data_IF_798797963813
#
_entry.id   IF_798797963813
#
_cell.length_a   1.000
_cell.length_b   1.000
_cell.length_c   1.000
_cell.angle_alpha   90.00
_cell.angle_beta   90.00
_cell.angle_gamma   90.00
#
_symmetry.space_group_name_H-M   'P 1'
#
loop_
_entity.id
_entity.type
_entity.pdbx_description
1 polymer ?
#
# COMPACT_ATOMS: atom_id res chain seq x y z
N UNK A 1 26.54 -13.87 -18.39
CA UNK A 1 25.55 -14.69 -18.00
C UNK A 1 24.28 -14.78 -18.65
N UNK A 2 23.41 -16.06 -19.28
CA UNK A 2 22.88 -15.59 -20.23
C UNK A 2 21.12 -15.29 -19.31
N UNK A 3 20.42 -15.26 -19.93
CA UNK A 3 18.72 -14.49 -19.89
C UNK A 3 18.52 -15.39 -18.80
N UNK A 4 18.18 -16.75 -19.32
CA UNK A 4 18.19 -17.49 -17.83
C UNK A 4 18.69 -17.68 -16.61
N UNK A 5 20.15 -17.51 -16.79
CA UNK A 5 20.73 -17.51 -15.36
C UNK A 5 20.65 -16.13 -14.46
N UNK A 6 20.31 -15.12 -15.02
CA UNK A 6 19.98 -13.89 -14.71
C UNK A 6 18.31 -14.02 -13.92
N UNK A 7 17.40 -14.54 -14.59
CA UNK A 7 16.26 -14.68 -13.99
C UNK A 7 16.15 -15.67 -12.51
N UNK A 8 17.11 -16.62 -12.49
CA UNK A 8 17.18 -17.82 -11.62
C UNK A 8 18.10 -17.08 -10.07
N UNK A 9 18.92 -16.40 -10.69
CA UNK A 9 19.87 -15.51 -9.43
C UNK A 9 19.11 -14.49 -9.14
N UNK A 10 18.17 -13.72 -9.81
CA UNK A 10 17.56 -12.80 -8.92
C UNK A 10 16.23 -13.62 -8.41
N UNK A 11 15.51 -14.35 -8.86
CA UNK A 11 14.80 -15.29 -8.00
C UNK A 11 15.29 -15.73 -6.66
N UNK A 12 16.23 -16.40 -7.12
CA UNK A 12 16.66 -17.45 -5.76
C UNK A 12 17.47 -16.20 -4.65
N UNK A 13 18.08 -14.89 -4.89
CA UNK A 13 18.29 -13.86 -4.24
C UNK A 13 17.51 -13.26 -3.19
N UNK A 14 15.78 -13.03 -3.99
CA UNK A 14 14.88 -12.58 -3.65
C UNK A 14 14.68 -13.51 -2.55
N UNK A 15 14.18 -14.96 -2.57
CA UNK A 15 14.24 -15.60 -1.76
C UNK A 15 14.87 -16.00 -0.66
N UNK A 16 16.45 -15.86 -0.58
CA UNK A 16 17.48 -15.75 0.27
C UNK A 16 16.93 -14.35 1.31
N UNK A 17 16.98 -13.20 0.64
CA UNK A 17 17.12 -12.38 1.65
C UNK A 17 15.85 -12.05 2.23
N UNK A 18 14.42 -12.50 1.32
CA UNK A 18 13.68 -12.93 2.01
C UNK A 18 13.35 -13.16 3.45
N UNK A 19 13.60 -14.55 3.26
CA UNK A 19 13.79 -15.35 4.30
C UNK A 19 14.57 -15.27 5.23
N UNK A 20 15.90 -14.77 5.08
CA UNK A 20 16.61 -14.28 6.08
C UNK A 20 15.88 -13.02 6.88
N UNK A 21 15.30 -12.14 6.16
CA UNK A 21 14.53 -10.87 6.76
C UNK A 21 13.38 -11.66 7.66
N UNK A 22 12.88 -12.51 7.11
CA UNK A 22 11.79 -13.22 7.59
C UNK A 22 11.80 -13.91 8.79
N UNK A 23 12.97 -14.89 9.27
CA UNK A 23 13.57 -15.18 10.36
C UNK A 23 14.18 -14.52 11.05
N UNK A 24 14.55 -13.56 10.77
CA UNK A 24 15.14 -12.20 11.70
C UNK A 24 14.14 -11.96 12.43
N UNK A 25 12.67 -11.19 11.70
CA UNK A 25 11.76 -10.90 12.56
C UNK A 25 11.25 -11.82 13.31
N UNK A 26 10.99 -13.30 12.77
CA UNK A 26 10.33 -14.16 13.85
C UNK A 26 10.97 -14.03 14.87
N UNK A 27 12.33 -13.62 15.21
CA UNK A 27 12.82 -13.92 16.82
C UNK A 27 13.01 -12.46 17.20
N UNK A 28 12.67 -11.24 16.30
CA UNK A 28 12.96 -9.46 16.71
C UNK A 28 12.06 -8.89 16.81
N UNK A 29 10.82 -9.15 16.69
CA UNK A 29 9.59 -8.57 16.39
C UNK A 29 9.18 -7.53 17.32
N UNK A 30 9.27 -8.20 18.56
CA UNK A 30 9.04 -7.34 19.58
C UNK A 30 9.76 -6.48 20.22
N UNK A 31 11.18 -7.11 20.34
CA UNK A 31 12.73 -6.60 20.46
C UNK A 31 12.91 -5.24 19.31
N UNK A 32 12.14 -5.09 18.27
CA UNK A 32 12.53 -4.18 16.98
C UNK A 32 11.34 -2.72 17.54
N UNK A 33 9.76 -3.64 17.39
CA UNK A 33 9.33 -2.74 18.11
C UNK A 33 9.72 -2.08 19.62
N UNK A 34 9.55 -2.60 20.54
CA UNK A 34 10.35 -1.97 21.89
C UNK A 34 11.32 -0.69 22.00
N UNK A 35 12.34 -0.86 20.48
CA UNK A 35 13.10 -0.41 20.66
C UNK A 35 12.62 1.03 19.76
N UNK A 36 12.32 0.75 18.61
CA UNK A 36 11.90 2.11 17.70
C UNK A 36 10.52 2.16 18.56
N UNK A 37 9.38 2.00 19.51
CA UNK A 37 7.94 2.77 19.80
C UNK A 37 8.28 3.27 21.17
N UNK A 38 9.55 2.62 22.19
CA UNK A 38 9.21 3.22 23.38
C UNK A 38 9.49 4.73 23.55
N UNK A 39 9.77 5.34 22.86
CA UNK A 39 10.01 6.95 22.97
C UNK A 39 8.12 7.64 22.48
N UNK A 40 8.03 6.70 21.13
CA UNK A 40 7.01 7.28 20.90
C UNK A 40 5.41 7.32 21.46
N UNK A 41 5.36 6.38 22.80
CA UNK A 41 4.12 5.63 23.36
C UNK A 41 4.27 5.97 24.86
N UNK A 42 4.94 7.16 25.30
CA UNK A 42 4.74 7.79 26.22
C UNK A 42 4.03 8.06 27.64
N UNK A 43 2.54 7.99 26.35
CA UNK A 43 1.21 8.41 26.97
C UNK A 43 0.01 6.99 26.63
N UNK A 44 -0.31 6.32 27.78
CA UNK A 44 -1.04 4.87 27.96
C UNK A 44 -2.31 4.74 27.21
N UNK A 45 -2.25 6.00 26.01
CA UNK A 45 -3.49 6.00 24.71
C UNK A 45 -2.83 5.55 23.35
N UNK A 46 -4.08 4.76 22.76
CA UNK A 46 -3.67 4.25 21.71
C UNK A 46 -3.35 4.85 20.55
N UNK A 47 -3.50 6.33 20.27
CA UNK A 47 -2.83 6.87 19.04
C UNK A 47 -2.04 8.11 19.48
N UNK A 48 -1.57 7.94 20.81
CA UNK A 48 -0.46 9.07 21.08
C UNK A 48 0.71 8.75 20.18
N UNK A 49 1.09 9.67 19.60
CA UNK A 49 2.84 9.64 18.97
C UNK A 49 3.15 10.57 18.79
N UNK A 50 4.29 11.11 19.08
CA UNK A 50 4.92 12.20 19.54
C UNK A 50 6.03 12.43 17.88
N UNK A 51 6.36 11.67 17.43
CA UNK A 51 7.23 11.32 15.99
C UNK A 51 6.60 11.91 14.80
N UNK A 52 6.86 12.90 14.62
CA UNK A 52 6.62 13.81 13.17
C UNK A 52 6.72 13.10 11.80
N UNK A 53 8.05 11.93 12.10
CA UNK A 53 7.79 11.08 10.67
C UNK A 53 6.98 10.37 11.07
N UNK A 54 6.10 9.28 12.25
CA UNK A 54 5.23 8.71 12.35
C UNK A 54 4.24 9.05 11.57
N UNK A 55 4.00 10.45 12.19
CA UNK A 55 2.38 10.50 11.63
C UNK A 55 2.23 11.30 10.53
N UNK A 56 3.38 12.03 9.97
CA UNK A 56 3.23 11.89 8.46
C UNK A 56 3.39 11.16 7.79
N UNK A 57 4.25 10.10 7.80
CA UNK A 57 4.11 8.81 6.88
C UNK A 57 2.75 7.85 7.29
N UNK A 58 2.08 8.00 8.65
CA UNK A 58 0.99 7.33 8.64
C UNK A 58 -0.12 7.65 7.71
N UNK A 59 -0.45 9.04 7.70
CA UNK A 59 -1.47 10.06 6.91
C UNK A 59 -0.88 9.74 5.46
N UNK A 60 0.06 10.05 5.00
CA UNK A 60 0.80 9.94 3.50
C UNK A 60 1.15 8.97 2.86
N UNK A 61 1.49 7.54 3.63
CA UNK A 61 2.57 6.47 2.99
C UNK A 61 1.15 5.71 2.25
N UNK A 62 0.28 5.49 2.65
CA UNK A 62 -0.36 4.82 1.76
C UNK A 62 -1.13 5.69 0.08
N UNK A 63 -0.81 7.10 -0.19
CA UNK A 63 -1.21 7.42 -1.18
C UNK A 63 -0.43 6.95 -2.46
N UNK A 64 0.60 6.32 -2.40
CA UNK A 64 0.81 5.67 -3.49
C UNK A 64 -0.23 4.48 -4.59
N UNK A 65 -1.06 3.68 -3.87
CA UNK A 65 -2.22 3.05 -4.18
C UNK A 65 -3.30 3.63 -4.58
N UNK A 66 -3.65 5.01 -4.25
CA UNK A 66 -4.80 5.80 -4.53
C UNK A 66 -4.10 6.57 -6.05
N UNK A 67 -3.40 6.77 -6.03
CA UNK A 67 -2.24 7.53 -7.26
C UNK A 67 -2.20 6.45 -8.49
N UNK A 68 -1.68 5.76 -8.14
CA UNK A 68 -1.43 4.89 -9.11
C UNK A 68 -3.23 4.07 -10.26
N UNK A 69 -4.51 3.99 -8.80
CA UNK A 69 -5.75 3.78 -9.61
C UNK A 69 -6.41 4.77 -10.01
N UNK A 70 -6.18 5.99 -9.58
CA UNK A 70 -6.32 7.51 -10.36
C UNK A 70 -6.03 7.30 -11.75
N UNK A 71 -4.39 7.19 -12.16
CA UNK A 71 -4.14 7.67 -13.03
C UNK A 71 -4.29 5.93 -13.98
N UNK A 72 -4.58 4.74 -13.43
CA UNK A 72 -4.90 4.22 -14.33
C UNK A 72 -6.35 4.24 -15.00
N UNK A 73 -6.96 4.54 -13.97
CA UNK A 73 -8.92 4.69 -14.70
C UNK A 73 -8.56 5.87 -15.33
N UNK A 74 -7.57 7.03 -15.45
CA UNK A 74 -7.52 8.52 -16.15
C UNK A 74 -6.98 7.74 -17.49
N UNK A 75 -6.08 6.67 -17.95
CA UNK A 75 -5.36 6.26 -19.07
C UNK A 75 -6.20 5.42 -20.01
N UNK A 76 -7.14 4.68 -18.76
CA UNK A 76 -8.60 3.97 -19.71
C UNK A 76 -9.47 4.99 -20.05
N UNK A 77 -9.35 6.03 -19.45
CA UNK A 77 -10.71 6.85 -19.81
C UNK A 77 -10.04 7.46 -21.24
N UNK A 78 -8.77 8.24 -21.32
CA UNK A 78 -8.57 8.81 -22.84
C UNK A 78 -8.58 7.53 -23.56
N UNK A 79 -8.38 5.82 -23.36
CA UNK A 79 -8.38 4.81 -24.35
C UNK A 79 -9.92 4.98 -24.71
N UNK A 80 -10.48 4.80 -24.10
CA UNK A 80 -12.05 4.40 -24.36
C UNK A 80 -12.34 5.91 -25.12
N UNK A 81 -11.95 7.10 -25.03
CA UNK A 81 -12.47 8.59 -25.62
C UNK A 81 -12.06 8.02 -26.60
N UNK A 82 -10.68 7.91 -26.96
CA UNK A 82 -9.84 7.93 -28.66
C UNK A 82 -10.39 6.93 -29.38
N UNK A 83 -10.55 5.80 -28.42
CA UNK A 83 -10.31 4.54 -29.57
C UNK A 83 -11.93 3.62 -29.79
N UNK A 84 -13.15 4.27 -29.10
CA UNK A 84 -14.43 3.63 -29.07
C UNK A 84 -14.98 4.37 -30.07
N UNK A 85 -15.90 3.59 -30.89
CA UNK A 85 -16.59 4.43 -32.41
C UNK A 85 -17.69 5.14 -31.33
N UNK A 86 -18.41 6.03 -32.07
CA UNK A 86 -19.51 6.46 -30.86
C UNK A 86 -20.40 5.51 -30.87
N UNK A 87 -21.06 5.33 -29.34
CA UNK A 87 -21.90 4.78 -29.14
C UNK A 87 -22.53 5.26 -26.96
N UNK A 88 -23.56 5.03 -27.27
CA UNK A 88 -23.90 5.58 -25.62
C UNK A 88 -23.38 4.94 -24.60
N UNK A 89 -22.40 3.36 -25.21
CA UNK A 89 -21.68 2.96 -23.82
C UNK A 89 -20.74 3.49 -23.63
N UNK A 90 -19.81 4.26 -24.40
CA UNK A 90 -18.71 4.99 -25.01
C UNK A 90 -18.85 6.09 -23.29
N UNK A 91 -19.52 6.81 -23.80
CA UNK A 91 -19.64 7.76 -22.62
C UNK A 91 -19.83 7.82 -21.10
N UNK A 92 -20.96 5.93 -21.08
CA UNK A 92 -21.04 5.58 -19.58
C UNK A 92 -19.87 5.14 -19.19
N UNK A 93 -19.40 4.54 -20.02
CA UNK A 93 -17.86 3.82 -19.48
C UNK A 93 -16.31 5.02 -19.13
N UNK A 94 -16.59 5.79 -20.21
CA UNK A 94 -15.46 7.61 -19.62
C UNK A 94 -15.91 8.04 -18.58
N UNK A 95 -17.34 8.23 -18.20
CA UNK A 95 -17.88 8.68 -16.99
C UNK A 95 -17.41 7.61 -15.72
N UNK A 96 -17.78 6.56 -15.91
CA UNK A 96 -17.54 5.78 -14.82
C UNK A 96 -16.02 5.34 -14.16
N UNK A 97 -15.41 5.86 -15.51
CA UNK A 97 -13.94 5.73 -15.28
C UNK A 97 -13.62 7.18 -14.62
N UNK A 98 -13.83 8.20 -14.81
CA UNK A 98 -13.72 9.75 -14.36
C UNK A 98 -13.75 9.23 -13.01
N UNK A 99 -15.62 9.02 -12.56
CA UNK A 99 -15.41 8.93 -11.27
C UNK A 99 -14.73 8.01 -10.49
N UNK A 100 -14.19 6.82 -11.10
CA UNK A 100 -13.73 5.88 -10.25
C UNK A 100 -11.83 7.00 -9.78
N UNK A 101 -11.24 7.14 -10.92
CA UNK A 101 -10.33 8.10 -10.76
C UNK A 101 -10.58 8.95 -9.42
N UNK A 102 -11.52 9.89 -9.59
CA UNK A 102 -11.56 11.21 -9.19
C UNK A 102 -11.93 10.28 -7.15
N UNK A 103 -13.03 9.74 -7.88
CA UNK A 103 -13.30 8.43 -5.90
C UNK A 103 -11.33 8.47 -5.32
N UNK A 104 -10.97 7.43 -6.38
CA UNK A 104 -9.47 6.92 -5.72
C UNK A 104 -8.44 8.65 -5.16
N UNK A 105 -8.66 9.41 -6.16
CA UNK A 105 -8.02 10.87 -4.92
C UNK A 105 -9.13 11.16 -3.96
N UNK A 106 -10.16 11.11 -4.05
CA UNK A 106 -10.90 11.41 -2.62
C UNK A 106 -10.49 10.54 -1.58
N UNK A 107 -10.32 9.44 -1.64
CA UNK A 107 -9.61 8.74 -0.90
C UNK A 107 -8.53 9.29 0.06
N UNK A 108 -8.00 9.12 -1.20
CA UNK A 108 -6.51 9.26 -0.75
C UNK A 108 -6.59 10.97 0.25
N UNK A 109 -7.26 11.63 0.22
CA UNK A 109 -6.83 12.92 0.27
C UNK A 109 -7.65 12.88 2.25
N UNK A 110 -8.90 12.01 1.87
CA UNK A 110 -9.67 12.19 3.29
C UNK A 110 -9.08 10.65 4.21
N UNK A 111 -8.59 9.76 4.02
CA UNK A 111 -7.10 8.68 4.40
C UNK A 111 -6.21 9.86 5.24
N UNK A 112 -5.68 10.78 4.14
CA UNK A 112 -4.51 11.86 4.60
C UNK A 112 -5.29 12.40 6.00
N UNK A 113 -5.97 13.32 5.75
CA UNK A 113 -6.88 13.86 6.82
C UNK A 113 -7.10 13.27 7.98
N UNK A 114 -7.48 12.25 7.45
CA UNK A 114 -8.20 10.85 8.98
C UNK A 114 -7.21 10.30 9.77
N UNK A 115 -6.53 10.15 9.12
CA UNK A 115 -4.46 9.81 10.23
C UNK A 115 -3.97 10.77 10.45
N UNK A 116 -4.09 12.09 10.10
CA UNK A 116 -3.44 13.36 10.61
C UNK A 116 -4.21 13.64 12.26
N UNK A 117 -5.60 13.72 11.99
CA UNK A 117 -6.41 14.21 13.18
C UNK A 117 -6.76 13.06 14.43
N UNK A 118 -6.65 11.84 14.11
CA UNK A 118 -6.59 10.67 14.99
C UNK A 118 -5.70 10.74 15.81
N UNK A 119 -4.14 11.46 15.66
CA UNK A 119 -3.00 11.55 16.53
C UNK A 119 -3.19 13.10 17.59
N UNK A 120 -4.33 13.94 16.99
CA UNK A 120 -4.93 14.47 17.55
C UNK A 120 -5.88 14.93 18.70
N UNK A 121 -7.20 13.71 18.93
CA UNK A 121 -7.75 13.16 19.66
C UNK A 121 -8.91 12.90 19.59
N UNK A 122 -9.47 12.27 19.86
CA UNK A 122 -11.15 11.79 19.48
C UNK A 122 -11.89 12.74 19.13
N UNK A 123 -11.91 14.03 19.89
CA UNK A 123 -12.96 15.56 19.23
C UNK A 123 -12.63 15.56 18.06
N UNK A 124 -11.06 15.66 17.78
CA UNK A 124 -10.64 16.29 15.94
C UNK A 124 -10.79 14.88 14.95
N UNK A 125 -11.23 13.29 15.65
CA UNK A 125 -12.01 12.42 14.63
C UNK A 125 -13.80 13.02 14.83
N UNK A 126 -14.24 13.00 15.38
CA UNK A 126 -15.50 14.22 15.05
C UNK A 126 -15.74 15.05 14.73
N UNK A 127 -14.42 15.84 14.03
CA UNK A 127 -14.44 17.09 13.40
C UNK A 127 -14.45 16.71 11.64
N UNK A 128 -13.47 15.21 11.76
CA UNK A 128 -13.29 14.85 10.35
C UNK A 128 -14.51 14.45 9.77
N UNK A 129 -15.69 14.24 9.78
CA UNK A 129 -16.90 14.41 9.86
C UNK A 129 -17.78 15.43 8.91
N UNK A 130 -17.27 16.52 9.80
CA UNK A 130 -17.43 17.90 8.95
C UNK A 130 -17.64 17.61 8.00
N UNK A 131 -18.89 18.25 7.19
CA UNK A 131 -19.02 18.38 5.86
C UNK A 131 -18.21 19.10 4.81
N UNK A 132 -17.80 20.06 5.78
CA UNK A 132 -16.39 21.29 5.23
C UNK A 132 -15.15 20.49 4.58
N UNK A 133 -14.49 19.63 5.60
CA UNK A 133 -13.42 18.48 5.24
C UNK A 133 -13.98 17.81 4.24
N UNK A 134 -14.87 17.03 4.31
CA UNK A 134 -15.15 16.54 3.15
C UNK A 134 -15.57 16.83 1.79
N UNK A 135 -15.68 18.19 1.92
CA UNK A 135 -15.39 19.42 1.21
C UNK A 135 -14.49 19.73 0.17
N UNK A 136 -13.35 19.91 1.21
CA UNK A 136 -12.22 20.18 0.77
C UNK A 136 -11.63 19.07 -0.01
N UNK A 137 -11.61 17.84 0.67
CA UNK A 137 -11.33 16.78 0.02
C UNK A 137 -11.58 16.10 -1.56
N UNK A 138 -12.74 16.79 -1.39
CA UNK A 138 -13.78 16.62 -2.60
C UNK A 138 -12.83 17.54 -3.94
N UNK A 139 -12.51 18.65 -3.34
CA UNK A 139 -12.08 19.63 -4.05
C UNK A 139 -11.01 19.69 -4.68
N UNK A 140 -10.04 19.40 -3.58
CA UNK A 140 -8.55 18.94 -3.88
C UNK A 140 -8.63 17.43 -5.06
N UNK A 141 -9.54 16.46 -4.60
CA UNK A 141 -9.94 15.08 -5.57
C UNK A 141 -10.03 15.44 -7.04
N UNK A 142 -11.11 16.59 -7.07
CA UNK A 142 -11.75 17.37 -8.38
C UNK A 142 -10.27 18.13 -9.21
N UNK A 143 -9.52 18.79 -8.56
CA UNK A 143 -8.56 19.43 -8.99
C UNK A 143 -7.18 18.08 -9.53
N UNK A 144 -6.99 17.55 -8.62
CA UNK A 144 -6.15 16.23 -9.54
C UNK A 144 -6.40 16.07 -10.71
N UNK A 145 -8.13 15.41 -10.18
CA UNK A 145 -8.57 15.07 -11.84
C UNK A 145 -8.30 15.66 -12.76
N UNK A 146 -8.99 16.55 -12.76
CA UNK A 146 -8.78 18.09 -13.97
C UNK A 146 -7.52 17.65 -14.68
N UNK A 147 -6.43 18.25 -12.99
CA UNK A 147 -4.68 18.07 -13.88
C UNK A 147 -4.52 17.60 -14.61
N UNK A 148 -4.63 15.96 -13.98
CA UNK A 148 -3.79 14.56 -14.70
C UNK A 148 -4.89 14.54 -15.58
N UNK A 149 -5.99 14.28 -15.53
CA UNK A 149 -6.87 14.33 -17.14
C UNK A 149 -6.22 15.28 -18.26
N UNK A 150 -6.14 16.31 -18.01
CA UNK A 150 -5.45 17.63 -18.91
C UNK A 150 -3.83 17.21 -19.55
N UNK A 151 -3.06 16.68 -18.26
CA UNK A 151 -1.76 16.13 -18.44
C UNK A 151 -1.96 15.35 -19.43
N UNK A 152 -2.75 13.70 -19.47
CA UNK A 152 -2.90 12.71 -20.16
C UNK A 152 -3.11 13.01 -21.52
N UNK A 153 -4.30 14.30 -21.37
CA UNK A 153 -4.61 14.51 -23.43
C UNK A 153 -3.89 14.76 -24.27
N UNK A 154 -2.62 15.47 -23.21
CA UNK A 154 -1.69 16.16 -24.83
C UNK A 154 -0.91 14.75 -25.06
N UNK A 155 -0.96 13.53 -24.48
CA UNK A 155 0.14 12.28 -25.00
C UNK A 155 -0.24 12.37 -26.55
N UNK A 156 0.44 11.61 -27.26
CA UNK A 156 0.22 10.99 -28.37
C UNK A 156 -0.58 9.78 -28.15
N UNK A 157 -1.36 9.24 -29.09
CA UNK A 157 -2.15 7.85 -29.09
C UNK A 157 -1.63 6.83 -29.02
N UNK A 158 0.00 7.06 -29.70
CA UNK A 158 0.50 5.89 -28.84
C UNK A 158 1.18 5.67 -28.14
N UNK A 159 1.66 6.80 -26.93
CA UNK A 159 1.72 6.75 -26.08
C UNK A 159 0.93 5.84 -24.83
N UNK A 160 -0.48 6.62 -25.18
CA UNK A 160 -1.91 6.49 -23.93
C UNK A 160 -1.97 4.96 -24.71
N UNK A 161 -1.91 4.51 -26.10
CA UNK A 161 -1.99 2.73 -26.37
C UNK A 161 -0.92 1.94 -25.32
N UNK A 162 0.52 2.19 -25.39
CA UNK A 162 1.19 1.56 -24.27
C UNK A 162 1.50 1.45 -23.30
N UNK A 163 0.08 2.73 -22.34
CA UNK A 163 0.10 2.93 -20.93
C UNK A 163 -0.89 1.57 -20.71
N UNK A 164 -2.01 1.17 -21.42
CA UNK A 164 -3.46 0.50 -21.43
C UNK A 164 -2.68 -0.51 -20.63
N UNK A 165 -1.59 -1.39 -20.79
CA UNK A 165 -1.43 -2.58 -20.44
C UNK A 165 -0.80 -2.59 -19.05
N UNK A 166 -0.10 -1.17 -19.02
CA UNK A 166 0.37 -1.03 -17.49
C UNK A 166 -0.72 -0.68 -16.75
N UNK A 167 -1.63 0.16 -17.19
CA UNK A 167 -3.07 0.86 -16.31
C UNK A 167 -3.44 -1.12 -15.84
N UNK A 168 -3.63 -1.82 -16.63
CA UNK A 168 -4.73 -3.06 -16.44
C UNK A 168 -3.63 -4.00 -15.43
N UNK A 169 -2.55 -3.74 -15.41
CA UNK A 169 -1.13 -4.49 -14.90
C UNK A 169 -1.96 -3.72 -13.07
N UNK A 170 -1.47 -2.39 -13.02
CA UNK A 170 -2.14 -1.95 -11.88
C UNK A 170 -3.42 -2.01 -11.25
N UNK A 171 -4.51 -1.90 -12.06
CA UNK A 171 -5.15 -2.27 -11.43
C UNK A 171 -5.52 -3.79 -10.61
N UNK A 172 -5.17 -4.51 -11.52
CA UNK A 172 -4.91 -6.60 -11.13
C UNK A 172 -3.72 -6.10 -10.04
N UNK A 173 -2.60 -5.79 -10.06
CA UNK A 173 -1.55 -5.38 -8.50
C UNK A 173 -2.55 -4.81 -7.28
N UNK A 174 -3.06 -4.10 -7.27
CA UNK A 174 -4.36 -3.29 -6.63
C UNK A 174 -4.97 -4.10 -5.92
N UNK A 175 -5.61 -4.60 -6.69
CA UNK A 175 -6.51 -5.58 -6.53
C UNK A 175 -6.45 -6.66 -6.02
N UNK A 176 -5.27 -7.24 -5.91
CA UNK A 176 -4.57 -8.81 -5.80
C UNK A 176 -4.21 -8.56 -4.51
N UNK A 177 -3.31 -7.32 -4.31
CA UNK A 177 -2.76 -7.15 -3.49
C UNK A 177 -3.30 -6.64 -1.99
N UNK A 178 -3.91 -6.07 -2.35
CA UNK A 178 -5.43 -5.34 -1.18
C UNK A 178 -6.51 -6.69 -1.00
N UNK A 179 -6.76 -7.49 -1.93
CA UNK A 179 -7.63 -8.70 -1.48
C UNK A 179 -6.80 -9.82 -0.46
N UNK A 180 -5.51 -10.05 -0.94
CA UNK A 180 -4.73 -11.16 0.04
C UNK A 180 -4.45 -9.83 1.30
N UNK A 181 -4.48 -9.06 1.61
CA UNK A 181 -4.33 -8.54 3.06
C UNK A 181 -5.72 -8.40 3.59
N UNK A 182 -6.63 -8.20 2.95
CA UNK A 182 -7.58 -8.06 3.56
C UNK A 182 -8.76 -9.65 4.08
N UNK A 183 -8.21 -10.40 3.52
CA UNK A 183 -8.53 -12.14 3.69
C UNK A 183 -7.28 -12.72 4.82
N UNK A 184 -6.25 -12.08 4.53
CA UNK A 184 -5.49 -12.74 5.80
C UNK A 184 -5.71 -11.98 7.14
N UNK A 185 -5.68 -10.78 7.59
CA UNK A 185 -5.76 -9.44 8.38
C UNK A 185 -7.06 -9.97 9.51
N UNK A 186 -8.21 -9.87 9.35
CA UNK A 186 -9.36 -11.12 10.22
C UNK A 186 -8.82 -12.32 10.93
N UNK A 187 -8.61 -13.63 9.70
CA UNK A 187 -8.42 -14.66 10.11
C UNK A 187 -7.18 -14.90 11.51
N UNK A 188 -6.06 -13.83 10.93
CA UNK A 188 -5.07 -13.88 11.78
C UNK A 188 -5.30 -13.39 12.85
N UNK A 189 -5.99 -12.36 13.19
CA UNK A 189 -5.85 -11.12 14.56
C UNK A 189 -5.26 -10.58 14.92
N UNK A 190 -3.93 -10.43 14.45
CA UNK A 190 -3.18 -10.35 15.58
C UNK A 190 -2.73 -8.81 16.04
N UNK A 191 -2.59 -8.46 17.40
CA UNK A 191 -2.67 -7.91 18.27
C UNK A 191 -1.77 -6.85 18.02
N UNK A 192 -1.74 -5.51 17.53
CA UNK A 192 -1.13 -4.42 17.63
C UNK A 192 -0.08 -4.37 18.75
N UNK A 193 1.04 -3.56 18.75
CA UNK A 193 2.36 -3.31 20.01
C UNK A 193 1.22 -2.11 20.51
N UNK A 194 0.91 -0.65 19.75
CA UNK A 194 -0.01 0.21 20.35
C UNK A 194 -1.44 -0.52 21.15
N UNK A 195 -1.30 -1.53 20.94
CA UNK A 195 -3.00 -2.12 21.64
C UNK A 195 -2.73 -2.67 22.70
N UNK A 196 -1.67 -3.32 22.78
CA UNK A 196 -0.77 -4.13 23.80
C UNK A 196 -0.33 -3.43 24.76
N UNK A 197 -0.20 -1.84 24.64
CA UNK A 197 0.85 -0.84 25.41
C UNK A 197 0.26 0.00 25.97
N UNK A 198 -1.22 0.22 25.28
CA UNK A 198 -2.19 1.20 26.12
C UNK A 198 -3.50 0.31 27.07
N UNK A 199 -3.64 1.95 28.03
CA UNK A 199 -4.27 0.92 29.19
C UNK A 199 -5.56 -0.22 28.84
N UNK A 200 -6.52 0.27 27.86
CA UNK A 200 -7.24 -1.40 27.67
C UNK A 200 -6.47 -2.29 27.59
N UNK A 201 -5.46 -2.24 26.76
CA UNK A 201 -4.53 -3.78 26.58
C UNK A 201 -3.83 -3.81 27.57
N UNK A 202 -3.26 -3.40 28.47
CA UNK A 202 -2.99 -3.75 29.89
C UNK A 202 -3.72 -4.39 30.95
N UNK A 203 -5.13 -3.47 30.97
CA UNK A 203 -6.00 -4.56 31.47
C UNK A 203 -6.66 -5.92 31.20
N UNK A 204 -6.06 -6.62 29.69
CA UNK A 204 -6.39 -7.58 29.09
C UNK A 204 -5.06 -8.43 28.92
N UNK A 205 -4.56 -8.10 29.80
CA UNK A 205 -3.01 -8.93 30.03
C UNK A 205 -1.69 -8.44 28.64
N UNK A 206 -2.10 -6.95 28.68
CA UNK A 206 -0.69 -5.96 27.51
C UNK A 206 0.52 -7.18 26.58
N UNK A 207 1.44 -7.34 26.98
CA UNK A 207 2.25 -8.08 25.74
C UNK A 207 2.30 -9.56 26.27
N UNK A 208 1.78 -10.19 27.19
CA UNK A 208 1.39 -11.32 26.93
C UNK A 208 0.05 -12.07 25.75
N UNK A 209 -0.41 -10.75 25.71
CA UNK A 209 -0.97 -11.35 23.87
C UNK A 209 -0.31 -11.31 22.97
N UNK A 210 0.81 -11.00 22.87
CA UNK A 210 1.88 -11.17 21.91
C UNK A 210 2.35 -12.18 21.20
N UNK A 211 1.15 -12.47 19.70
CA UNK A 211 1.79 -13.84 18.83
C UNK A 211 2.51 -13.58 17.71
N UNK A 212 3.38 -14.47 17.39
CA UNK A 212 4.35 -14.35 15.99
C UNK A 212 3.31 -14.62 15.06
N UNK A 213 3.97 -13.83 14.00
CA UNK A 213 3.41 -13.49 12.97
C UNK A 213 2.55 -14.89 11.94
N UNK A 214 2.72 -16.34 12.33
CA UNK A 214 2.15 -17.51 12.05
C UNK A 214 1.55 -18.06 12.87
N UNK A 215 0.82 -17.08 13.70
CA UNK A 215 0.44 -17.78 14.69
C UNK A 215 -1.01 -16.96 14.81
N UNK A 216 -1.99 -17.22 14.53
CA UNK A 216 -3.43 -16.74 14.87
C UNK A 216 -3.45 -16.29 16.62
N UNK A 217 -4.02 -15.25 16.64
CA UNK A 217 -3.93 -14.21 18.09
C UNK A 217 -6.05 -15.61 18.87
N UNK A 218 -5.62 -16.05 19.75
CA UNK A 218 -6.39 -16.30 19.85
C UNK A 218 -7.67 -15.91 20.82
N UNK A 219 -7.56 -14.55 20.91
CA UNK A 219 -8.31 -13.30 21.68
C UNK A 219 -9.48 -13.07 20.73
N UNK A 220 -10.52 -13.26 20.76
CA UNK A 220 -12.10 -12.74 20.10
C UNK A 220 -12.50 -12.05 20.61
N UNK A 221 -12.03 -10.56 20.41
CA UNK A 221 -12.83 -9.21 20.84
C UNK A 221 -13.82 -8.88 20.03
N UNK A 222 -15.10 -8.83 20.48
CA UNK A 222 -15.75 -8.27 19.31
C UNK A 222 -16.03 -6.53 19.20
N UNK A 223 -16.41 -5.63 17.90
CA UNK A 223 -16.29 -4.79 18.12
C UNK A 223 -16.84 -3.96 18.68
N UNK A 224 -17.56 -4.08 19.79
CA UNK A 224 -17.96 -3.53 20.89
C UNK A 224 -16.77 -3.15 22.35
N UNK A 225 -16.55 -4.30 22.50
CA UNK A 225 -15.39 -4.45 23.04
C UNK A 225 -14.23 -3.80 22.68
N UNK A 226 -13.64 -3.49 21.52
CA UNK A 226 -12.42 -3.02 20.77
C UNK A 226 -12.61 -1.99 20.83
N UNK A 227 -14.13 -1.45 20.86
CA UNK A 227 -14.46 0.24 20.65
C UNK A 227 -14.23 0.88 22.48
N UNK A 228 -14.43 0.07 23.23
CA UNK A 228 -14.45 0.07 24.72
C UNK A 228 -13.45 0.29 25.70
N UNK A 229 -12.19 -0.83 24.65
CA UNK A 229 -10.60 -0.78 25.30
C UNK A 229 -10.26 0.44 24.39
N UNK A 230 -10.05 0.16 23.20
CA UNK A 230 -9.30 1.00 21.91
C UNK A 230 -9.33 2.13 21.56
N UNK A 231 -11.15 2.42 21.61
CA UNK A 231 -11.35 3.57 21.12
C UNK A 231 -11.62 3.42 19.46
N UNK A 232 -11.26 1.83 19.12
CA UNK A 232 -11.08 1.37 17.74
C UNK A 232 -11.44 0.66 17.48
N UNK A 233 -11.50 -0.37 16.46
CA UNK A 233 -11.81 -1.67 15.55
C UNK A 233 -10.71 -2.48 15.20
N UNK A 234 -9.65 -1.74 15.23
CA UNK A 234 -8.67 -2.18 14.11
C UNK A 234 -7.14 -2.51 15.39
N UNK A 235 -7.46 -2.75 16.25
CA UNK A 235 -6.12 -3.56 17.70
C UNK A 235 -6.11 -4.30 17.49
N UNK A 236 -6.96 -5.59 16.62
CA UNK A 236 -5.96 -7.00 16.39
C UNK A 236 -5.62 -6.82 14.99
N UNK A 237 -5.43 -6.11 13.96
CA UNK A 237 -5.72 -5.64 12.94
C UNK A 237 -4.00 -6.18 12.33
N UNK A 238 -3.11 -6.25 12.77
CA UNK A 238 -1.04 -6.00 12.69
C UNK A 238 -0.94 -6.59 11.85
N UNK A 239 -1.10 -7.99 11.09
CA UNK A 239 -0.42 -8.49 10.57
C UNK A 239 -1.50 -8.92 8.76
N UNK A 240 -1.11 -8.76 7.90
CA UNK A 240 -0.35 -8.18 7.22
C UNK A 240 -0.10 -6.62 6.98
N UNK A 241 0.34 -5.64 7.19
CA UNK A 241 0.62 -4.37 6.53
C UNK A 241 -0.10 -3.74 6.11
N UNK A 242 -1.06 -3.36 5.79
CA UNK A 242 -2.10 -2.50 4.68
C UNK A 242 -1.29 -1.47 4.16
N UNK A 243 -0.86 -0.35 5.12
CA UNK A 243 -0.12 0.56 4.89
C UNK A 243 1.15 0.35 3.70
N UNK A 244 1.69 -0.61 4.25
CA UNK A 244 2.97 -1.12 3.86
C UNK A 244 2.68 -1.56 2.39
N UNK A 245 1.56 -2.41 2.21
CA UNK A 245 1.06 -3.12 0.88
C UNK A 245 1.18 -1.72 -0.21
N UNK A 246 0.32 -0.87 0.48
CA UNK A 246 -0.25 0.16 -0.44
C UNK A 246 0.85 1.09 -0.40
N UNK A 247 1.81 1.50 0.19
CA UNK A 247 3.34 2.12 0.06
C UNK A 247 3.85 1.57 -1.38
N UNK A 248 4.10 0.43 -1.33
CA UNK A 248 4.42 -0.87 -1.87
C UNK A 248 4.26 -1.01 -3.56
N UNK A 249 3.10 -0.19 -4.07
CA UNK A 249 2.66 0.23 -5.05
C UNK A 249 3.43 1.34 -5.81
N UNK A 250 4.32 1.90 -5.23
CA UNK A 250 5.57 2.68 -5.88
C UNK A 250 6.33 1.64 -6.71
N UNK A 251 6.31 -0.29 -6.36
CA UNK A 251 7.24 -0.42 -7.19
C UNK A 251 6.23 -0.77 -8.62
N UNK A 252 5.20 -0.59 -8.95
CA UNK A 252 4.13 -0.89 -10.60
C UNK A 252 5.28 0.29 -11.02
N UNK A 253 5.91 1.84 -10.80
CA UNK A 253 6.49 2.88 -11.48
C UNK A 253 7.74 2.07 -12.38
N UNK A 254 8.06 0.80 -11.90
CA UNK A 254 8.60 0.32 -12.43
C UNK A 254 8.56 -0.52 -13.27
N UNK A 255 7.42 -0.76 -13.48
CA UNK A 255 6.78 -1.74 -15.11
C UNK A 255 6.94 -0.36 -16.10
N UNK A 256 6.64 1.02 -16.08
CA UNK A 256 7.34 1.75 -17.01
C UNK A 256 8.49 2.11 -17.55
N UNK A 257 9.67 1.71 -16.64
CA UNK A 257 11.00 0.97 -17.57
C UNK A 257 10.75 0.28 -18.64
N UNK A 258 10.30 -0.72 -18.39
CA UNK A 258 9.69 -1.60 -19.54
C UNK A 258 8.67 -1.09 -20.72
N UNK A 259 7.78 -0.91 -19.87
CA UNK A 259 6.70 -0.27 -21.26
C UNK A 259 7.59 1.01 -22.17
N UNK A 260 8.16 1.96 -21.40
CA UNK A 260 9.16 2.81 -22.33
C UNK A 260 10.51 2.98 -22.79
N UNK A 261 10.78 1.25 -22.50
CA UNK A 261 12.24 0.16 -23.40
C UNK A 261 13.12 1.37 -22.52
N UNK A 262 13.40 1.39 -21.31
CA UNK A 262 14.79 2.30 -20.57
C UNK A 262 15.94 1.52 -20.07
N UNK A 263 16.27 1.72 -21.36
CA UNK A 263 18.17 1.14 -21.71
C UNK A 263 18.97 1.37 -20.09
N UNK A 264 19.13 2.80 -19.44
CA UNK A 264 20.05 3.44 -18.88
C UNK A 264 19.84 2.42 -17.73
N UNK A 265 21.38 1.87 -17.42
CA UNK A 265 21.78 1.19 -16.42
C UNK A 265 21.44 1.82 -14.81
N UNK A 266 21.74 3.66 -15.12
CA UNK A 266 21.78 4.40 -13.65
C UNK A 266 20.21 4.77 -13.75
N UNK A 267 19.42 5.13 -14.33
CA UNK A 267 17.95 5.26 -14.66
C UNK A 267 17.26 4.04 -13.63
N UNK A 268 17.34 2.84 -14.26
CA UNK A 268 16.46 1.64 -13.56
C UNK A 268 17.29 1.36 -12.24
N UNK A 269 18.64 1.48 -12.09
CA UNK A 269 19.06 1.41 -10.47
C UNK A 269 18.49 2.78 -9.41
N UNK A 270 18.58 3.76 -10.06
CA UNK A 270 17.72 4.99 -9.33
C UNK A 270 16.06 4.79 -9.00
N UNK A 271 15.50 4.61 -10.08
CA UNK A 271 14.27 4.12 -9.77
C UNK A 271 14.00 3.05 -8.74
N UNK A 272 14.66 2.03 -8.77
CA UNK A 272 14.64 0.47 -8.20
C UNK A 272 15.22 1.20 -6.56
N UNK A 273 15.66 1.62 -6.46
CA UNK A 273 16.50 2.68 -4.81
C UNK A 273 15.29 3.00 -4.43
N UNK A 274 14.89 4.15 -5.11
CA UNK A 274 13.75 5.11 -4.77
C UNK A 274 12.52 4.23 -4.25
N UNK A 275 11.88 3.30 -5.42
CA UNK A 275 10.81 2.65 -4.62
C UNK A 275 11.21 1.28 -3.49
N UNK A 276 12.39 1.27 -3.28
CA UNK A 276 12.74 0.22 -2.14
C UNK A 276 12.81 1.30 -0.86
N UNK A 277 13.24 2.36 -1.04
CA UNK A 277 13.31 3.58 -0.04
C UNK A 277 12.22 4.19 0.34
N UNK A 278 11.16 4.47 -0.70
CA UNK A 278 9.71 4.83 0.19
C UNK A 278 9.39 3.95 0.96
N UNK A 279 9.24 2.96 0.20
CA UNK A 279 8.26 1.52 0.82
C UNK A 279 8.60 1.20 2.36
N UNK A 280 10.20 1.37 2.32
CA UNK A 280 11.40 1.11 3.43
C UNK A 280 10.82 2.28 4.39
N UNK A 281 10.67 3.39 4.14
CA UNK A 281 10.32 4.27 4.92
C UNK A 281 8.99 3.98 5.56
N UNK A 282 7.82 4.24 4.58
CA UNK A 282 6.77 3.78 5.72
C UNK A 282 6.85 2.63 6.30
N UNK A 283 7.15 1.25 5.90
CA UNK A 283 7.26 0.21 6.57
C UNK A 283 7.90 0.82 7.99
N UNK A 284 8.80 1.50 7.78
CA UNK A 284 9.44 1.89 9.50
C UNK A 284 8.16 2.52 10.12
N UNK A 285 8.27 3.96 9.52
CA UNK A 285 7.34 4.71 10.73
C UNK A 285 5.88 3.90 11.11
N UNK A 286 5.68 2.73 10.45
CA UNK A 286 4.89 1.85 11.23
C UNK A 286 4.59 1.05 12.22
N UNK A 287 6.53 0.37 12.25
CA UNK A 287 6.77 0.35 13.96
C UNK A 287 6.73 1.24 14.64
N UNK A 288 7.05 2.52 14.06
CA UNK A 288 7.42 3.88 14.75
C UNK A 288 6.28 4.15 15.67
N UNK A 289 4.85 3.97 14.92
CA UNK A 289 3.64 4.04 15.52
C UNK A 289 3.11 3.18 15.87
N UNK A 290 3.72 1.80 16.53
CA UNK A 290 3.16 1.00 16.67
C UNK A 290 2.25 0.06 16.27
N UNK A 291 1.88 -0.04 15.53
CA UNK A 291 0.92 -0.32 14.30
C UNK A 291 1.07 -1.89 13.99
N UNK A 292 2.04 -1.53 13.84
CA UNK A 292 2.60 -3.11 13.25
C UNK A 292 4.11 -3.45 13.90
N UNK A 293 4.42 -4.78 13.41
CA UNK A 293 5.78 -5.67 13.60
C UNK A 293 6.53 -5.42 12.21
N UNK A 294 7.91 -6.00 12.72
CA UNK A 294 8.89 -6.08 11.56
C UNK A 294 8.06 -7.26 10.43
N UNK A 295 8.03 -8.38 10.59
CA UNK A 295 7.37 -9.37 10.10
C UNK A 295 6.32 -8.97 9.44
N UNK A 296 5.20 -7.68 9.36
CA UNK A 296 4.18 -7.79 9.12
C UNK A 296 4.32 -6.13 8.38
N UNK A 297 5.30 -5.79 8.43
CA UNK A 297 5.63 -4.73 6.86
C UNK A 297 6.64 -5.43 5.96
N UNK A 298 7.22 -6.43 6.51
CA UNK A 298 7.87 -7.28 5.78
C UNK A 298 6.98 -7.72 4.77
N UNK A 299 6.17 -8.61 5.16
CA UNK A 299 4.61 -9.32 4.68
C UNK A 299 4.63 -8.20 3.40
N UNK A 300 3.70 -7.18 4.36
CA UNK A 300 2.67 -6.12 3.41
C UNK A 300 3.56 -5.70 2.34
N UNK A 301 4.80 -5.27 2.33
CA UNK A 301 5.61 -4.68 1.18
C UNK A 301 5.84 -6.03 0.07
N UNK A 302 6.18 -7.24 0.49
CA UNK A 302 6.35 -8.46 0.16
C UNK A 302 5.53 -8.63 -1.04
N UNK A 303 4.37 -8.71 -0.48
CA UNK A 303 2.81 -8.79 -1.34
C UNK A 303 2.73 -8.04 -2.52
N UNK A 304 2.95 -6.87 -1.72
CA UNK A 304 3.01 -5.57 -2.94
C UNK A 304 3.94 -5.68 -4.27
N UNK A 305 4.93 -6.14 -4.00
CA UNK A 305 6.39 -6.43 -4.48
C UNK A 305 6.00 -7.77 -5.97
N UNK A 306 5.50 -8.70 -4.75
CA UNK A 306 5.40 -9.76 -5.69
C UNK A 306 4.31 -10.07 -6.81
N UNK A 307 3.06 -8.97 -6.02
CA UNK A 307 2.00 -8.62 -7.63
C UNK A 307 2.55 -8.39 -8.23
N UNK A 308 3.45 -7.33 -8.52
CA UNK A 308 3.68 -6.17 -9.33
C UNK A 308 5.16 -7.04 -10.26
N UNK A 309 5.54 -8.38 -9.79
CA UNK A 309 6.21 -8.84 -10.14
C UNK A 309 5.60 -9.76 -11.23
N UNK A 310 4.40 -10.21 -10.43
CA UNK A 310 3.72 -11.39 -11.52
C UNK A 310 2.72 -10.86 -12.68
N UNK A 311 2.25 -9.80 -12.47
CA UNK A 311 1.15 -8.76 -13.18
C UNK A 311 2.05 -7.61 -14.21
N UNK A 312 3.33 -7.16 -14.14
CA UNK A 312 4.44 -7.13 -14.88
C UNK A 312 4.81 -8.42 -15.85
N UNK A 313 5.00 -9.23 -15.59
CA UNK A 313 5.51 -10.57 -16.47
C UNK A 313 4.21 -10.79 -17.32
N UNK A 314 2.51 -10.97 -16.78
CA UNK A 314 1.75 -11.37 -17.81
C UNK A 314 1.58 -9.81 -18.63
N UNK A 315 1.34 -9.05 -18.14
CA UNK A 315 1.09 -7.97 -19.24
C UNK A 315 2.06 -7.31 -19.97
N UNK A 316 2.96 -6.89 -19.61
CA UNK A 316 4.51 -6.15 -19.83
C UNK A 316 5.51 -7.01 -20.76
N UNK A 317 5.65 -8.04 -20.06
CA UNK A 317 7.04 -8.55 -20.37
C UNK A 317 5.90 -10.25 -21.15
N UNK A 318 4.96 -10.24 -20.95
CA UNK A 318 4.14 -11.34 -21.68
C UNK A 318 4.77 -12.74 -21.75
N UNK A 319 4.93 -13.09 -20.40
CA UNK A 319 5.72 -14.10 -20.31
C UNK A 319 7.21 -14.39 -20.44
N UNK A 320 7.98 -13.30 -20.97
CA UNK A 320 9.40 -13.63 -21.56
C UNK A 320 9.95 -13.98 -20.67
N UNK A 321 10.68 -13.58 -19.40
CA UNK A 321 11.19 -14.22 -18.61
C UNK A 321 10.92 -15.14 -18.02
N UNK A 322 9.95 -15.78 -18.05
CA UNK A 322 9.84 -16.97 -17.51
C UNK A 322 9.40 -18.02 -18.20
N UNK A 323 9.80 -17.65 -19.63
CA UNK A 323 10.06 -18.84 -20.92
C UNK A 323 11.26 -19.02 -20.94
N UNK A 324 12.03 -17.84 -20.65
CA UNK A 324 13.79 -17.56 -20.83
C UNK A 324 14.21 -18.82 -19.50
N UNK A 325 13.79 -19.00 -18.39
CA UNK A 325 13.58 -19.68 -17.08
C UNK A 325 13.99 -21.05 -17.20
N UNK A 326 12.58 -21.69 -18.07
CA UNK A 326 12.66 -22.95 -18.71
C UNK A 326 13.38 -23.40 -19.86
N UNK A 327 13.86 -22.17 -20.70
CA UNK A 327 14.27 -22.70 -21.75
C UNK A 327 13.35 -22.56 -22.91
N UNK A 328 12.86 -21.94 -23.03
CA UNK A 328 11.67 -22.17 -24.06
C UNK A 328 11.76 -20.77 -24.46
N UNK A 329 12.87 -20.90 -25.65
CA UNK A 329 12.85 -19.19 -26.39
C UNK A 329 11.83 -19.02 -27.19
#
# INVERSE_FOLDING_TARGET
>A
MTKRTKSWVALLLFIAVFGALLVTATFTDLQVSNILTAKALAAHTYYTNETVYGVVLEAVGSSPVYLMLAFSFQILFWQVMRKMKKHPWKEILAILLLVAGTAAYFVMFDDAVKYALQHIGPEAELFRKAAFLKGISMFFAGLMTFFATFAIRNYSEESVGKLVMFAVAVLCVAAVSNGIIAAVKEPVGRMRYRAMNCEGGQSIGGFDNFTRWYVANGQHLTKDEMRALFGTTDALKSFPSGHTCSAGMVYCLLMLLDVFNVKSKGKRAVSWIAAITYTGMVAVSRIIVGAHFFSDVLMGGTIAFASMIIFREIFICKGSNVKAMFGKE
#
